data_IF_430217995041
#
_entry.id   IF_430217995041
#
_cell.length_a   1.000
_cell.length_b   1.000
_cell.length_c   1.000
_cell.angle_alpha   90.00
_cell.angle_beta   90.00
_cell.angle_gamma   90.00
#
_symmetry.space_group_name_H-M   'P 1'
#
loop_
_entity.id
_entity.type
_entity.pdbx_description
1 polymer ?
#
# COMPACT_ATOMS: atom_id res chain seq x y z
N UNK A 1 12.71 13.55 -16.57
CA UNK A 1 12.23 12.19 -17.50
C UNK A 1 11.09 11.86 -18.56
N UNK A 2 11.08 13.01 -19.34
CA UNK A 2 10.67 12.77 -20.89
C UNK A 2 11.80 12.61 -21.77
N UNK A 3 12.86 12.21 -22.01
CA UNK A 3 13.24 11.70 -23.41
C UNK A 3 13.30 10.23 -24.07
N UNK A 4 12.98 9.58 -22.66
CA UNK A 4 12.69 8.02 -23.25
C UNK A 4 11.86 7.40 -23.77
N UNK A 5 10.28 7.77 -23.37
CA UNK A 5 9.17 7.58 -24.39
C UNK A 5 9.65 8.42 -25.88
N UNK A 6 10.02 9.10 -26.29
CA UNK A 6 10.04 9.64 -27.57
C UNK A 6 10.73 8.72 -28.17
N UNK A 7 12.28 8.49 -27.32
CA UNK A 7 13.38 7.71 -28.06
C UNK A 7 12.43 5.81 -28.78
N UNK A 8 11.66 5.47 -27.51
CA UNK A 8 11.18 4.66 -27.89
C UNK A 8 9.98 4.27 -29.11
N UNK A 9 9.35 5.24 -29.24
CA UNK A 9 7.91 5.84 -30.30
C UNK A 9 9.28 5.58 -32.01
N UNK A 10 10.19 6.20 -31.74
CA UNK A 10 10.62 6.37 -32.78
C UNK A 10 11.23 5.23 -33.61
N UNK A 11 11.97 4.33 -32.62
CA UNK A 11 12.08 3.24 -33.07
C UNK A 11 11.13 1.84 -33.03
N UNK A 12 10.36 2.13 -32.50
CA UNK A 12 9.08 1.37 -33.18
C UNK A 12 8.54 1.64 -34.06
N UNK A 13 8.33 2.92 -34.99
CA UNK A 13 7.87 3.41 -36.14
C UNK A 13 8.72 3.20 -36.78
N UNK A 14 10.36 3.10 -36.88
CA UNK A 14 11.51 3.12 -38.55
C UNK A 14 11.16 1.48 -38.06
N UNK A 15 11.17 0.43 -37.09
CA UNK A 15 11.18 -1.59 -37.42
C UNK A 15 9.87 -1.97 -37.93
N UNK A 16 8.68 -0.76 -37.61
CA UNK A 16 7.61 -1.60 -38.08
C UNK A 16 7.35 -1.37 -39.48
N UNK A 17 8.08 -0.07 -40.18
CA UNK A 17 8.56 0.38 -41.74
C UNK A 17 9.27 -0.65 -41.90
N UNK A 18 10.27 -0.99 -41.28
CA UNK A 18 11.14 -2.36 -41.89
C UNK A 18 10.66 -3.43 -42.08
N UNK A 19 10.17 -4.06 -41.46
CA UNK A 19 8.56 -5.16 -41.76
C UNK A 19 7.94 -5.12 -42.72
N UNK A 20 6.97 -4.32 -42.72
CA UNK A 20 6.31 -3.79 -44.05
C UNK A 20 7.00 -3.98 -45.12
N UNK A 21 8.09 -3.02 -45.18
CA UNK A 21 9.55 -3.57 -46.51
C UNK A 21 9.36 -4.72 -46.91
N UNK A 22 9.92 -5.78 -45.88
CA UNK A 22 10.37 -7.22 -45.93
C UNK A 22 9.16 -7.79 -46.60
N UNK A 23 7.97 -7.38 -46.36
CA UNK A 23 6.80 -8.23 -46.67
C UNK A 23 6.28 -7.55 -47.87
N UNK A 24 6.70 -6.08 -48.17
CA UNK A 24 6.45 -6.07 -49.70
C UNK A 24 7.13 -6.97 -50.71
N UNK A 25 8.52 -6.53 -50.16
CA UNK A 25 9.78 -7.62 -51.31
C UNK A 25 9.57 -9.50 -51.33
N UNK A 26 8.66 -9.69 -50.08
CA UNK A 26 8.81 -11.34 -50.36
C UNK A 26 7.38 -11.46 -50.93
N UNK A 27 6.51 -10.40 -51.20
CA UNK A 27 4.86 -10.58 -52.06
C UNK A 27 5.70 -10.36 -53.75
N UNK A 28 6.59 -9.33 -53.90
CA UNK A 28 6.84 -9.40 -55.56
C UNK A 28 7.66 -10.77 -55.85
N UNK A 29 8.36 -10.87 -54.71
CA UNK A 29 9.29 -12.43 -55.55
C UNK A 29 8.27 -13.72 -55.45
N UNK A 30 7.28 -13.77 -54.69
CA UNK A 30 6.01 -14.75 -54.84
C UNK A 30 5.25 -14.53 -56.23
N UNK A 31 5.44 -13.09 -56.59
CA UNK A 31 4.48 -12.88 -57.65
C UNK A 31 5.68 -13.31 -59.13
N UNK A 32 6.64 -12.89 -59.16
CA UNK A 32 8.18 -13.43 -59.96
C UNK A 32 8.07 -14.97 -59.91
N UNK A 33 8.09 -15.52 -59.15
CA UNK A 33 7.57 -17.36 -58.86
C UNK A 33 6.81 -17.35 -59.42
N UNK A 34 5.59 -16.95 -59.35
CA UNK A 34 4.07 -17.40 -60.34
C UNK A 34 4.26 -16.89 -61.58
N UNK A 35 4.86 -15.97 -62.16
CA UNK A 35 5.47 -15.76 -63.24
C UNK A 35 5.79 -16.66 -64.07
N UNK A 36 7.19 -17.12 -63.43
CA UNK A 36 7.89 -18.14 -63.51
C UNK A 36 7.68 -19.26 -63.81
N UNK A 37 6.21 -19.93 -62.67
CA UNK A 37 5.62 -21.11 -63.34
C UNK A 37 4.90 -21.20 -64.63
N UNK A 38 4.32 -20.25 -64.98
CA UNK A 38 3.53 -20.17 -66.15
C UNK A 38 4.33 -19.91 -67.35
N UNK A 39 5.53 -19.60 -67.21
CA UNK A 39 6.75 -19.36 -68.30
C UNK A 39 7.13 -21.19 -68.45
N UNK A 40 7.24 -21.66 -67.16
CA UNK A 40 7.88 -22.93 -67.47
C UNK A 40 6.25 -23.85 -68.36
N UNK A 41 5.59 -23.82 -68.16
CA UNK A 41 4.15 -24.69 -68.89
C UNK A 41 4.30 -24.50 -70.28
N UNK A 42 4.75 -23.32 -70.97
CA UNK A 42 4.89 -23.42 -72.19
C UNK A 42 6.44 -23.91 -73.08
N UNK A 43 6.17 -24.93 -73.77
CA UNK A 43 7.26 -25.69 -73.87
C UNK A 43 8.04 -24.99 -75.23
N UNK A 44 7.60 -23.99 -75.95
CA UNK A 44 8.33 -23.40 -77.44
C UNK A 44 9.59 -22.80 -77.32
N UNK A 45 10.17 -22.04 -75.95
CA UNK A 45 10.81 -21.22 -75.81
C UNK A 45 12.25 -21.50 -74.82
N UNK A 46 12.45 -22.25 -73.69
CA UNK A 46 12.77 -21.98 -73.41
C UNK A 46 13.85 -23.07 -72.53
N UNK A 47 15.29 -22.98 -72.15
CA UNK A 47 15.81 -23.86 -71.32
C UNK A 47 15.45 -24.28 -69.99
N UNK A 48 14.40 -25.41 -70.26
CA UNK A 48 13.46 -26.07 -68.92
C UNK A 48 14.60 -25.96 -67.59
N UNK A 49 15.97 -26.65 -67.68
CA UNK A 49 16.46 -26.98 -66.72
C UNK A 49 16.97 -25.75 -65.88
N UNK A 50 17.35 -24.64 -66.48
CA UNK A 50 17.98 -23.31 -66.11
C UNK A 50 16.78 -22.52 -65.13
N UNK A 51 15.78 -22.75 -65.71
CA UNK A 51 14.21 -22.08 -65.15
C UNK A 51 13.96 -22.77 -64.27
N UNK A 52 13.71 -24.15 -63.64
CA UNK A 52 13.67 -24.98 -62.76
C UNK A 52 14.58 -24.69 -61.73
N UNK A 53 16.50 -24.67 -62.34
CA UNK A 53 16.77 -24.26 -60.90
C UNK A 53 16.82 -23.04 -60.72
N UNK A 54 16.21 -21.73 -61.02
CA UNK A 54 16.36 -20.42 -60.82
C UNK A 54 14.54 -20.64 -59.66
N UNK A 55 13.73 -21.05 -60.18
CA UNK A 55 12.70 -21.33 -58.93
C UNK A 55 12.96 -22.10 -58.02
N UNK A 56 13.76 -22.73 -58.18
CA UNK A 56 13.94 -24.09 -56.60
C UNK A 56 15.16 -23.13 -55.87
N UNK A 57 15.91 -22.29 -56.32
CA UNK A 57 17.08 -21.12 -55.73
C UNK A 57 15.79 -20.01 -55.00
N UNK A 58 15.11 -19.40 -55.68
CA UNK A 58 14.03 -18.20 -55.61
C UNK A 58 13.34 -19.15 -54.61
N UNK A 59 12.69 -20.02 -54.45
CA UNK A 59 11.71 -20.81 -53.38
C UNK A 59 12.49 -20.61 -52.17
N UNK A 60 13.52 -21.33 -52.32
CA UNK A 60 14.61 -21.42 -51.43
C UNK A 60 14.97 -20.42 -50.29
N UNK A 61 15.43 -19.18 -50.94
CA UNK A 61 15.76 -18.01 -50.58
C UNK A 61 14.19 -17.29 -50.13
N UNK A 62 13.17 -17.68 -50.78
CA UNK A 62 11.98 -17.02 -49.42
C UNK A 62 11.54 -17.75 -48.39
N UNK A 63 11.92 -19.49 -48.33
CA UNK A 63 11.87 -19.69 -47.09
C UNK A 63 12.67 -19.53 -46.00
N UNK A 64 13.97 -18.90 -46.47
CA UNK A 64 14.90 -18.57 -45.89
C UNK A 64 14.97 -17.34 -45.01
N UNK A 65 14.31 -16.24 -46.04
CA UNK A 65 13.60 -15.03 -45.47
C UNK A 65 12.69 -15.21 -44.46
N UNK A 66 11.78 -16.06 -44.42
CA UNK A 66 11.14 -16.45 -43.85
C UNK A 66 11.22 -16.40 -42.41
N UNK A 67 11.97 -17.89 -42.76
CA UNK A 67 12.44 -18.26 -41.43
C UNK A 67 13.70 -16.96 -40.47
N UNK A 68 13.83 -16.30 -41.13
CA UNK A 68 14.84 -15.18 -40.34
C UNK A 68 13.81 -14.62 -39.79
N UNK A 69 12.96 -14.02 -40.62
CA UNK A 69 11.92 -13.07 -39.94
C UNK A 69 11.33 -13.26 -38.69
N UNK A 70 10.46 -14.99 -38.96
CA UNK A 70 10.17 -15.51 -37.31
C UNK A 70 10.82 -15.91 -36.69
N UNK A 71 12.01 -16.17 -37.01
CA UNK A 71 13.58 -15.83 -35.61
C UNK A 71 13.35 -14.29 -34.99
N UNK A 72 13.75 -13.34 -35.78
CA UNK A 72 13.79 -12.16 -35.25
C UNK A 72 12.12 -11.39 -34.68
N UNK A 73 11.38 -12.05 -35.10
CA UNK A 73 10.20 -11.66 -33.90
C UNK A 73 10.12 -12.60 -32.53
N UNK A 74 10.77 -13.40 -32.91
CA UNK A 74 10.88 -14.71 -31.66
C UNK A 74 11.93 -13.98 -30.54
N UNK A 75 13.43 -13.68 -30.59
CA UNK A 75 13.99 -12.96 -30.63
C UNK A 75 13.67 -11.34 -29.58
N UNK A 76 12.89 -10.62 -30.16
CA UNK A 76 12.24 -9.55 -29.73
C UNK A 76 11.07 -9.77 -28.37
N UNK A 77 10.16 -10.48 -28.99
CA UNK A 77 9.23 -11.08 -28.04
C UNK A 77 10.34 -11.20 -26.58
N UNK A 78 11.10 -12.51 -26.59
CA UNK A 78 12.32 -12.46 -25.33
C UNK A 78 12.98 -11.47 -25.16
N UNK A 79 13.54 -10.41 -26.05
CA UNK A 79 13.92 -9.21 -25.36
C UNK A 79 12.94 -8.24 -24.77
N UNK A 80 11.40 -8.11 -25.08
CA UNK A 80 10.55 -7.35 -24.51
C UNK A 80 10.25 -7.90 -23.18
N UNK A 81 9.97 -9.26 -22.73
CA UNK A 81 9.87 -10.32 -21.52
C UNK A 81 10.74 -10.54 -20.88
N UNK A 82 11.96 -10.39 -21.48
CA UNK A 82 13.58 -10.29 -20.56
C UNK A 82 13.60 -8.75 -19.60
N UNK A 83 13.18 -7.52 -20.43
CA UNK A 83 12.82 -6.18 -20.32
C UNK A 83 12.24 -6.05 -19.05
N UNK A 84 10.77 -6.63 -19.21
CA UNK A 84 9.50 -6.80 -18.55
C UNK A 84 10.40 -7.48 -16.94
N UNK A 85 10.82 -8.40 -16.48
CA UNK A 85 10.84 -9.22 -16.20
C UNK A 85 12.15 -8.27 -14.92
N UNK A 86 12.58 -7.67 -16.02
CA UNK A 86 14.29 -6.66 -15.14
C UNK A 86 13.54 -5.74 -14.79
N UNK A 87 12.41 -4.84 -15.48
CA UNK A 87 11.55 -4.29 -14.67
C UNK A 87 10.87 -4.49 -13.40
N UNK A 88 10.38 -5.51 -13.00
CA UNK A 88 9.62 -6.34 -11.90
C UNK A 88 10.57 -6.68 -11.17
N UNK A 89 11.70 -7.00 -11.42
CA UNK A 89 12.99 -7.03 -10.53
C UNK A 89 13.38 -5.66 -9.86
N UNK A 90 13.73 -4.87 -10.70
CA UNK A 90 13.92 -3.61 -10.41
C UNK A 90 12.93 -2.94 -9.28
N UNK A 91 11.40 -3.07 -9.33
CA UNK A 91 10.47 -2.26 -8.90
C UNK A 91 10.62 -3.47 -7.53
N UNK A 92 10.82 -5.12 -6.87
CA UNK A 92 11.02 -5.47 -6.19
C UNK A 92 11.89 -5.10 -5.32
N UNK A 93 13.11 -4.67 -6.11
CA UNK A 93 14.17 -3.92 -5.33
C UNK A 93 14.15 -2.52 -4.38
N UNK A 94 13.63 -1.93 -6.20
CA UNK A 94 12.59 -0.45 -4.85
C UNK A 94 12.13 -0.58 -3.47
N UNK A 95 10.92 -1.99 -4.19
CA UNK A 95 10.18 -2.16 -2.45
C UNK A 95 11.24 -2.33 -1.41
N UNK A 96 11.89 -3.35 -1.61
CA UNK A 96 13.26 -3.95 -0.90
C UNK A 96 13.79 -2.23 0.05
N UNK A 97 14.59 -1.89 -1.10
CA UNK A 97 15.40 -0.48 -1.10
C UNK A 97 14.31 0.35 -0.25
N UNK A 98 13.00 0.80 -0.03
CA UNK A 98 12.41 1.40 0.18
C UNK A 98 11.76 0.77 2.15
N UNK A 99 11.75 -0.68 1.96
CA UNK A 99 11.53 -0.86 3.43
C UNK A 99 13.09 -1.07 4.18
N UNK A 100 14.20 -0.99 3.30
CA UNK A 100 15.86 -0.67 4.36
C UNK A 100 16.23 0.32 4.33
N UNK A 101 15.23 1.67 3.78
CA UNK A 101 15.17 2.83 3.63
C UNK A 101 14.47 3.23 5.14
N UNK A 102 13.50 3.03 5.15
CA UNK A 102 12.54 2.75 6.20
C UNK A 102 13.21 2.35 7.28
N UNK A 103 13.66 0.94 7.51
CA UNK A 103 14.53 0.22 8.63
C UNK A 103 16.00 0.78 9.22
N UNK A 104 16.63 1.46 7.97
CA UNK A 104 17.88 2.43 8.26
C UNK A 104 17.24 3.85 8.64
N UNK A 105 16.03 4.73 8.47
CA UNK A 105 15.22 5.79 9.22
C UNK A 105 14.89 5.07 10.83
N UNK A 106 14.54 3.72 11.19
CA UNK A 106 14.67 3.84 12.44
C UNK A 106 15.62 3.27 13.29
N UNK A 107 16.84 2.71 12.82
CA UNK A 107 18.03 2.57 13.24
C UNK A 107 19.01 4.09 13.26
N UNK A 108 18.82 4.80 12.75
CA UNK A 108 19.13 6.69 12.94
C UNK A 108 18.21 7.03 13.85
N UNK A 109 17.00 6.80 13.82
CA UNK A 109 16.27 7.83 15.08
C UNK A 109 16.42 6.82 16.17
N UNK A 110 16.91 5.75 16.90
CA UNK A 110 17.60 5.10 17.92
C UNK A 110 18.75 5.86 18.62
N UNK A 111 19.43 6.91 17.70
CA UNK A 111 20.74 7.67 17.87
C UNK A 111 20.45 9.45 17.74
N UNK A 112 19.39 9.66 17.11
CA UNK A 112 19.11 11.22 17.12
C UNK A 112 17.57 11.52 16.76
N UNK A 113 17.38 12.27 18.34
CA UNK A 113 15.49 11.89 18.39
C UNK A 113 15.22 13.08 17.37
N UNK A 114 14.10 12.80 16.62
CA UNK A 114 13.11 13.53 16.32
C UNK A 114 11.46 13.37 16.50
N UNK A 115 11.17 13.57 17.91
CA UNK A 115 10.33 14.10 18.57
C UNK A 115 10.45 14.38 19.67
N UNK A 116 10.74 15.91 20.08
CA UNK A 116 11.07 15.93 21.77
C UNK A 116 8.84 16.64 21.13
N UNK A 117 8.41 15.64 21.73
CA UNK A 117 7.39 16.23 21.96
C UNK A 117 7.21 16.04 23.97
N UNK A 118 8.33 17.06 24.26
CA UNK A 118 7.84 17.16 25.60
C UNK A 118 6.15 17.35 26.16
N UNK A 119 5.43 17.59 25.10
CA UNK A 119 4.03 18.75 25.34
C UNK A 119 2.83 18.55 24.08
N UNK A 120 1.84 18.08 24.73
CA UNK A 120 0.71 17.60 24.48
C UNK A 120 0.47 18.51 23.03
N UNK A 121 0.79 19.71 22.72
CA UNK A 121 0.28 20.25 21.68
C UNK A 121 1.35 19.69 20.49
N UNK A 122 2.55 19.76 20.62
CA UNK A 122 3.54 18.75 19.55
C UNK A 122 2.73 17.33 19.06
N UNK A 123 2.64 17.10 19.49
CA UNK A 123 1.82 15.53 19.63
C UNK A 123 0.43 15.91 18.74
N UNK A 124 -0.68 16.93 18.87
CA UNK A 124 -1.60 17.04 18.41
C UNK A 124 -0.79 17.87 16.76
N UNK A 125 -0.06 18.46 16.73
CA UNK A 125 0.13 19.02 15.56
C UNK A 125 0.78 17.75 14.51
N UNK A 126 1.40 16.93 14.80
CA UNK A 126 2.18 15.33 14.57
C UNK A 126 0.91 14.45 13.88
N UNK A 127 -0.07 14.36 15.08
CA UNK A 127 -1.73 13.55 14.81
C UNK A 127 -2.63 14.22 13.60
N UNK A 128 -2.92 15.31 13.67
CA UNK A 128 -3.41 16.44 12.75
C UNK A 128 -2.57 16.46 11.39
N UNK A 129 -1.20 16.32 11.32
CA UNK A 129 -1.07 16.35 9.75
C UNK A 129 -0.45 15.23 9.51
N UNK A 130 -0.80 14.12 9.92
CA UNK A 130 -0.88 12.66 9.91
C UNK A 130 -2.07 12.51 9.22
N UNK A 131 -2.85 12.50 9.93
CA UNK A 131 -4.56 12.58 9.64
C UNK A 131 -5.00 13.34 7.98
N UNK A 132 -3.95 14.96 7.74
CA UNK A 132 -4.50 15.21 6.43
C UNK A 132 -3.56 15.20 5.49
N UNK A 133 -2.25 14.77 6.06
CA UNK A 133 -1.13 14.29 4.98
C UNK A 133 0.06 13.67 5.38
N UNK A 134 0.18 12.50 5.16
CA UNK A 134 0.87 10.99 6.11
C UNK A 134 2.31 11.57 5.45
N UNK A 135 2.20 11.84 4.25
CA UNK A 135 3.72 11.75 3.68
C UNK A 135 4.65 13.03 4.19
N UNK A 136 3.38 14.21 4.11
CA UNK A 136 4.27 15.43 5.02
C UNK A 136 4.82 15.06 6.49
N UNK A 137 3.65 14.36 7.35
CA UNK A 137 3.39 13.74 8.36
C UNK A 137 5.04 13.29 8.99
N UNK A 138 5.12 11.91 7.59
CA UNK A 138 6.36 11.49 7.95
C UNK A 138 7.62 12.35 7.56
N UNK A 139 7.80 13.24 7.02
CA UNK A 139 8.97 13.89 6.37
C UNK A 139 8.83 14.60 7.84
N UNK A 140 8.15 15.23 8.39
CA UNK A 140 8.03 16.28 9.68
C UNK A 140 8.94 15.62 10.91
N UNK A 141 7.36 14.60 10.90
CA UNK A 141 7.58 14.14 12.55
C UNK A 141 8.16 12.55 12.11
N UNK A 142 8.54 12.40 11.43
CA UNK A 142 8.80 10.58 11.59
C UNK A 142 7.56 9.89 10.81
N UNK A 143 7.69 8.06 11.16
CA UNK A 143 6.65 7.61 11.38
C UNK A 143 5.48 7.57 12.69
N UNK A 144 4.69 7.17 12.82
CA UNK A 144 3.50 7.70 14.00
C UNK A 144 4.06 6.36 14.84
N UNK A 145 4.22 5.31 14.56
CA UNK A 145 5.26 4.47 15.15
C UNK A 145 6.26 4.68 16.45
N UNK A 146 7.18 5.44 15.62
CA UNK A 146 8.02 5.63 16.65
C UNK A 146 8.01 7.47 17.17
N UNK A 147 7.06 8.00 17.73
CA UNK A 147 6.72 8.79 17.91
C UNK A 147 7.27 8.31 19.54
N UNK A 148 7.85 9.61 20.47
CA UNK A 148 7.61 9.51 21.38
C UNK A 148 7.13 10.09 22.45
N UNK A 149 5.96 9.39 22.96
CA UNK A 149 5.17 9.98 23.69
C UNK A 149 5.08 9.46 25.34
N UNK A 150 6.25 9.39 25.72
CA UNK A 150 6.69 8.91 27.12
C UNK A 150 6.41 10.03 28.44
N UNK A 151 6.30 11.50 27.72
CA UNK A 151 5.80 12.29 28.76
C UNK A 151 4.29 13.15 28.70
N UNK A 152 3.53 12.55 27.79
CA UNK A 152 2.73 12.64 27.42
C UNK A 152 1.30 12.51 28.56
N UNK A 153 0.60 13.61 28.96
CA UNK A 153 -0.80 12.75 30.52
C UNK A 153 -1.79 13.34 29.64
N UNK A 154 -2.02 13.46 28.53
CA UNK A 154 -3.39 13.27 27.92
C UNK A 154 -3.36 12.92 26.49
N UNK A 155 -4.61 11.70 25.97
CA UNK A 155 -4.35 11.94 24.32
C UNK A 155 -5.86 11.52 24.19
N UNK A 156 -6.49 12.69 24.85
CA UNK A 156 -7.65 13.03 24.39
C UNK A 156 -7.79 13.70 22.78
N UNK A 157 -9.14 13.02 22.65
CA UNK A 157 -9.59 13.51 21.49
C UNK A 157 -8.52 13.68 19.80
N UNK A 158 -7.38 12.80 19.85
CA UNK A 158 -5.86 12.94 19.41
C UNK A 158 -6.05 12.31 17.91
N UNK A 159 -7.04 11.86 17.93
CA UNK A 159 -7.47 11.56 15.81
C UNK A 159 -8.60 11.59 16.06
N UNK A 160 -9.68 12.61 16.47
CA UNK A 160 -10.95 12.61 16.14
C UNK A 160 -10.98 13.62 15.55
N UNK A 161 -10.14 14.41 14.73
CA UNK A 161 -10.14 15.45 14.08
C UNK A 161 -11.21 16.09 14.28
N UNK A 162 -11.18 17.90 14.64
CA UNK A 162 -11.72 18.97 14.22
C UNK A 162 -11.33 19.31 12.84
N UNK A 163 -11.25 19.92 12.39
CA UNK A 163 -11.45 20.52 10.45
C UNK A 163 -11.94 21.81 11.23
N UNK A 164 -11.05 22.52 11.38
CA UNK A 164 -11.51 24.06 12.01
C UNK A 164 -12.06 25.08 10.43
N UNK A 165 -12.05 24.41 8.99
CA UNK A 165 -12.15 25.30 8.44
C UNK A 165 -13.70 24.95 7.47
N UNK A 166 -14.15 24.24 7.64
CA UNK A 166 -15.49 24.02 7.52
C UNK A 166 -16.29 23.08 8.33
N UNK A 167 -17.07 23.08 8.62
CA UNK A 167 -18.62 22.41 9.26
C UNK A 167 -18.91 22.58 10.69
N UNK A 168 -20.01 22.56 11.10
CA UNK A 168 -20.18 22.62 12.31
C UNK A 168 -20.63 21.40 13.10
N UNK A 169 -19.32 20.42 12.94
CA UNK A 169 -19.57 18.89 13.63
C UNK A 169 -18.34 18.88 13.77
N UNK A 170 -17.79 17.69 15.00
CA UNK A 170 -16.68 17.01 15.02
C UNK A 170 -16.56 16.05 13.73
N UNK A 171 -15.31 15.87 13.14
CA UNK A 171 -15.24 15.01 11.61
C UNK A 171 -14.34 13.85 12.41
N UNK A 172 -14.91 12.67 12.69
CA UNK A 172 -13.25 11.65 12.97
C UNK A 172 -12.59 11.12 11.76
N UNK A 173 -11.93 10.18 12.53
CA UNK A 173 -11.42 9.93 11.17
C UNK A 173 -11.53 8.29 11.21
N UNK A 174 -13.08 8.14 10.49
CA UNK A 174 -12.95 6.76 10.49
C UNK A 174 -12.20 5.87 9.61
N UNK A 175 -11.15 6.25 9.18
CA UNK A 175 -9.97 5.32 8.47
C UNK A 175 -8.87 5.46 9.31
N UNK A 176 -8.51 5.81 10.18
CA UNK A 176 -7.51 5.49 10.91
C UNK A 176 -7.08 4.25 11.33
N UNK A 177 -6.13 3.69 11.21
CA UNK A 177 -5.91 2.23 11.44
C UNK A 177 -4.43 2.32 11.44
N UNK A 178 -4.07 2.75 12.63
CA UNK A 178 -1.89 2.22 12.38
C UNK A 178 -1.53 1.62 13.79
N UNK A 179 -0.46 1.26 13.92
CA UNK A 179 0.05 0.59 14.94
C UNK A 179 0.40 1.80 16.08
N UNK A 180 0.09 1.09 16.89
CA UNK A 180 0.26 2.44 18.01
C UNK A 180 1.11 1.40 19.35
N UNK A 181 1.28 0.01 19.12
CA UNK A 181 1.87 -0.70 20.29
C UNK A 181 3.20 -0.56 20.60
N UNK A 182 4.20 0.24 19.91
CA UNK A 182 5.03 0.87 20.66
C UNK A 182 5.39 1.93 21.43
N UNK A 183 4.16 2.56 21.25
CA UNK A 183 3.79 3.73 22.61
C UNK A 183 3.89 3.56 24.26
N UNK A 184 4.74 4.91 24.69
CA UNK A 184 4.72 4.24 26.29
C UNK A 184 3.86 5.47 26.97
N UNK A 185 2.53 4.27 26.79
CA UNK A 185 1.38 5.25 27.22
C UNK A 185 1.48 5.52 28.89
N UNK A 186 2.47 5.51 29.75
CA UNK A 186 2.70 4.86 31.39
C UNK A 186 2.50 6.37 31.98
N UNK A 187 2.59 7.39 31.43
CA UNK A 187 2.05 8.96 31.95
C UNK A 187 0.69 9.24 31.98
N UNK A 188 0.00 8.97 30.64
CA UNK A 188 -1.36 9.21 30.14
C UNK A 188 -2.64 8.69 31.24
N UNK A 189 -3.09 10.01 31.72
CA UNK A 189 -4.27 10.42 32.72
C UNK A 189 -5.35 10.54 32.53
N UNK A 190 -5.46 10.83 30.66
CA UNK A 190 -6.61 11.13 29.73
C UNK A 190 -6.38 10.83 28.66
N UNK A 191 -7.48 9.55 28.57
CA UNK A 191 -7.48 8.94 26.87
C UNK A 191 -9.02 8.82 26.14
N UNK A 192 -9.52 10.37 26.40
CA UNK A 192 -11.09 10.24 26.48
C UNK A 192 -11.20 10.71 24.80
N UNK A 193 -12.01 9.67 24.52
CA UNK A 193 -12.30 9.67 22.48
C UNK A 193 -10.97 9.69 22.20
N UNK A 194 -10.00 9.39 22.41
CA UNK A 194 -8.75 9.17 21.25
C UNK A 194 -8.88 8.66 19.96
N UNK A 195 -9.72 7.50 20.24
CA UNK A 195 -9.96 6.60 18.96
C UNK A 195 -11.87 6.62 18.58
N UNK A 196 -12.13 7.88 19.25
CA UNK A 196 -13.41 7.75 18.68
C UNK A 196 -14.30 7.84 17.25
N UNK A 197 -15.16 6.57 16.99
CA UNK A 197 -15.52 6.59 15.40
C UNK A 197 -14.17 6.54 14.51
N UNK A 198 -13.39 5.64 14.92
CA UNK A 198 -12.14 5.15 14.08
C UNK A 198 -12.75 3.36 13.97
N UNK A 199 -13.51 3.50 13.19
CA UNK A 199 -14.15 2.24 12.58
C UNK A 199 -13.73 1.49 12.16
N UNK A 200 -12.25 1.81 11.10
CA UNK A 200 -11.30 0.52 10.80
C UNK A 200 -10.14 0.48 11.74
N UNK A 201 -10.35 0.77 12.79
CA UNK A 201 -8.83 0.68 13.72
C UNK A 201 -9.06 -0.78 14.43
N UNK A 202 -7.92 -1.78 14.28
CA UNK A 202 -8.21 -2.58 14.48
C UNK A 202 -6.69 -3.42 15.62
N UNK A 203 -6.30 -1.95 15.54
CA UNK A 203 -4.47 -2.22 16.58
C UNK A 203 -4.57 -3.15 17.47
N UNK A 204 -3.18 -3.47 18.10
CA UNK A 204 -2.85 -4.17 19.04
C UNK A 204 -2.62 -3.07 20.34
N UNK A 205 -3.52 -3.10 21.39
CA UNK A 205 -3.73 -1.72 22.44
C UNK A 205 -2.96 -2.69 23.90
N UNK A 206 -2.96 -4.04 24.18
CA UNK A 206 -2.60 -4.71 25.07
C UNK A 206 -1.22 -4.05 25.78
N UNK A 207 -0.17 -4.00 25.10
CA UNK A 207 1.19 -3.43 25.60
C UNK A 207 0.83 -1.93 26.40
N UNK A 208 -0.29 -1.52 25.95
CA UNK A 208 -0.39 0.14 26.76
C UNK A 208 -0.39 0.02 28.11
N UNK A 209 0.26 0.81 28.87
CA UNK A 209 0.82 1.36 30.18
C UNK A 209 -0.86 1.86 30.62
N UNK A 210 -2.10 1.75 31.49
CA UNK A 210 -3.07 2.76 31.47
C UNK A 210 -3.32 2.69 33.23
N UNK A 211 -2.26 2.41 34.29
CA UNK A 211 -2.69 2.44 35.71
C UNK A 211 -2.69 3.25 35.91
N UNK A 212 -2.37 4.94 35.27
CA UNK A 212 -2.12 6.39 35.34
C UNK A 212 -3.50 6.68 34.84
N UNK A 213 -4.23 6.25 34.20
CA UNK A 213 -5.30 7.33 33.90
C UNK A 213 -6.40 7.01 34.45
N UNK A 214 -7.20 8.48 34.41
CA UNK A 214 -8.27 8.00 35.18
C UNK A 214 -9.20 8.87 34.50
N UNK A 215 -9.53 8.94 33.15
CA UNK A 215 -10.40 9.03 32.00
C UNK A 215 -10.46 8.36 30.59
N UNK A 216 -11.71 7.47 30.50
CA UNK A 216 -11.40 6.74 29.17
C UNK A 216 -12.63 6.82 28.24
N UNK A 217 -14.07 7.88 28.58
CA UNK A 217 -14.90 8.52 28.49
C UNK A 217 -14.55 7.96 26.51
N UNK A 218 -15.25 7.51 26.23
CA UNK A 218 -15.84 7.00 24.66
C UNK A 218 -14.19 7.08 24.22
N UNK A 219 -13.37 6.57 24.59
CA UNK A 219 -12.18 6.14 23.83
C UNK A 219 -11.99 5.59 23.02
N UNK A 220 -12.97 4.42 22.15
CA UNK A 220 -13.09 3.97 21.35
C UNK A 220 -14.33 3.53 20.95
N UNK A 221 -15.25 4.16 21.38
CA UNK A 221 -16.82 4.36 20.64
C UNK A 221 -17.17 4.61 19.05
N UNK A 222 -17.67 3.80 18.80
CA UNK A 222 -18.00 3.44 17.31
C UNK A 222 -17.01 3.16 16.21
N UNK A 223 -15.66 2.53 17.18
CA UNK A 223 -14.22 1.95 16.55
C UNK A 223 -15.14 0.81 16.14
N UNK A 224 -15.77 0.47 14.84
CA UNK A 224 -16.19 -1.09 14.58
C UNK A 224 -15.43 -1.94 14.37
N UNK A 225 -13.68 -2.00 14.43
CA UNK A 225 -13.04 -3.18 14.07
C UNK A 225 -12.22 -3.22 14.75
N UNK A 226 -12.63 -2.52 16.36
CA UNK A 226 -11.47 -2.59 17.29
C UNK A 226 -11.48 -4.38 18.07
N UNK A 227 -10.11 -4.94 18.16
CA UNK A 227 -10.43 -6.05 18.76
C UNK A 227 -9.23 -6.24 19.59
N UNK A 228 -8.51 -5.13 20.52
CA UNK A 228 -7.83 -4.83 21.13
C UNK A 228 -7.72 -6.48 22.59
N UNK A 229 -7.07 -6.79 22.91
CA UNK A 229 -7.12 -7.61 24.19
C UNK A 229 -6.64 -6.92 25.39
N UNK A 230 -7.59 -6.82 26.19
CA UNK A 230 -7.22 -5.39 27.23
C UNK A 230 -7.51 -6.52 28.30
N UNK A 231 -7.42 -7.43 28.81
CA UNK A 231 -7.57 -8.07 30.03
C UNK A 231 -6.41 -7.72 31.09
N UNK A 232 -5.34 -7.07 30.16
CA UNK A 232 -4.37 -7.28 31.41
C UNK A 232 -3.67 -5.55 31.91
N UNK A 233 -5.11 -4.75 31.15
CA UNK A 233 -5.16 -3.43 31.49
C UNK A 233 -5.41 -3.42 33.13
N UNK A 234 -4.52 -2.53 33.75
CA UNK A 234 -5.09 -1.81 35.56
C UNK A 234 -5.67 -0.88 35.29
N UNK A 235 -7.39 -0.66 35.19
CA UNK A 235 -7.88 -0.13 35.49
C UNK A 235 -8.44 0.52 36.73
N UNK A 236 -7.48 0.43 37.93
CA UNK A 236 -8.31 0.71 39.48
C UNK A 236 -8.49 2.26 39.41
N UNK A 237 -7.41 3.16 38.68
CA UNK A 237 -7.59 4.81 38.89
C UNK A 237 -8.73 5.21 37.77
N UNK A 238 -9.14 4.62 36.99
CA UNK A 238 -10.41 5.23 35.95
C UNK A 238 -11.54 5.55 36.73
N UNK A 239 -11.75 6.72 36.70
CA UNK A 239 -12.91 7.06 37.60
C UNK A 239 -14.21 6.81 36.36
N UNK A 240 -13.67 7.52 34.98
CA UNK A 240 -15.07 7.52 34.06
C UNK A 240 -14.50 6.57 33.01
N UNK A 241 -15.24 5.63 32.52
CA UNK A 241 -15.13 4.73 31.47
C UNK A 241 -16.68 5.14 30.42
N UNK A 242 -17.14 6.08 30.66
CA UNK A 242 -18.28 6.28 29.83
C UNK A 242 -18.81 6.23 28.86
N UNK A 243 -19.38 5.36 27.71
CA UNK A 243 -19.10 4.94 26.64
C UNK A 243 -17.96 4.56 25.79
N UNK A 244 -17.11 4.02 26.90
CA UNK A 244 -16.22 3.42 26.41
C UNK A 244 -15.89 2.74 25.06
N UNK A 245 -16.59 1.62 24.99
CA UNK A 245 -16.95 1.00 23.88
C UNK A 245 -18.21 1.02 23.60
N UNK A 246 -19.07 2.27 23.38
CA UNK A 246 -20.27 2.01 22.90
C UNK A 246 -20.27 2.28 21.44
N UNK A 247 -20.63 1.16 20.89
CA UNK A 247 -20.78 1.12 19.28
C UNK A 247 -19.11 0.12 18.98
N UNK A 248 -18.58 -0.23 20.24
CA UNK A 248 -17.76 -1.07 19.19
C UNK A 248 -17.44 -2.20 18.85
N UNK A 249 -16.49 -2.34 17.80
CA UNK A 249 -16.17 -4.18 17.24
C UNK A 249 -16.07 -4.27 18.46
N UNK A 250 -15.71 -6.09 18.51
CA UNK A 250 -15.47 -6.94 19.57
C UNK A 250 -14.20 -7.29 18.97
N UNK A 251 -14.06 -8.14 20.06
CA UNK A 251 -13.36 -9.61 20.12
C UNK A 251 -13.57 -9.83 21.70
N UNK A 252 -14.02 -10.65 21.99
CA UNK A 252 -14.52 -11.82 23.28
C UNK A 252 -13.40 -11.14 24.02
N UNK A 253 -13.57 -10.10 24.98
CA UNK A 253 -12.43 -9.50 26.01
C UNK A 253 -13.35 -9.97 26.87
N UNK A 254 -12.95 -10.91 28.12
CA UNK A 254 -12.31 -11.59 29.57
C UNK A 254 -12.00 -10.13 30.11
N UNK A 255 -12.98 -9.09 30.32
CA UNK A 255 -12.84 -7.95 31.81
C UNK A 255 -12.63 -8.44 33.19
N UNK A 256 -12.89 -9.70 33.60
CA UNK A 256 -13.31 -9.90 35.27
C UNK A 256 -11.72 -9.67 35.56
N UNK A 257 -10.95 -9.50 35.05
CA UNK A 257 -9.57 -8.90 36.04
C UNK A 257 -9.31 -7.62 36.60
N UNK A 258 -10.56 -6.52 35.59
CA UNK A 258 -11.04 -5.23 36.28
C UNK A 258 -11.70 -5.17 37.50
N UNK A 259 -10.57 -4.00 38.03
CA UNK A 259 -11.29 -3.46 39.43
C UNK A 259 -11.49 -2.40 38.89
N UNK A 260 -13.15 -2.23 39.18
CA UNK A 260 -13.80 -0.52 38.76
C UNK A 260 -14.09 0.14 40.10
N UNK A 261 -13.73 -0.06 40.95
CA UNK A 261 -14.26 0.32 42.45
C UNK A 261 -13.84 1.80 42.50
N UNK A 262 -13.17 2.28 42.07
CA UNK A 262 -12.75 3.77 41.85
C UNK A 262 -13.59 4.58 40.70
N UNK A 263 -14.61 3.65 39.89
CA UNK A 263 -14.77 4.50 39.04
C UNK A 263 -16.49 4.85 39.09
N UNK A 264 -16.98 6.16 38.82
CA UNK A 264 -17.84 7.02 38.93
C UNK A 264 -18.94 6.96 37.80
N UNK A 265 -18.53 6.90 36.42
CA UNK A 265 -19.51 7.00 35.30
C UNK A 265 -18.94 5.70 34.38
N UNK A 266 -20.05 5.05 34.23
CA UNK A 266 -19.94 4.05 33.50
C UNK A 266 -21.35 3.88 32.32
N UNK A 267 -21.98 5.36 32.12
CA UNK A 267 -22.67 5.19 31.46
C UNK A 267 -22.66 4.84 30.07
N UNK A 268 -23.78 3.83 29.74
CA UNK A 268 -23.68 3.81 28.37
C UNK A 268 -22.45 3.20 27.40
N UNK A 269 -21.02 2.65 28.60
CA UNK A 269 -20.00 1.80 28.27
C UNK A 269 -20.18 1.02 27.38
N UNK A 270 -21.10 -0.02 27.41
CA UNK A 270 -21.60 -1.09 26.18
C UNK A 270 -22.53 -0.77 25.44
N UNK A 271 -22.89 -0.02 25.44
CA UNK A 271 -24.02 0.66 24.86
C UNK A 271 -23.76 -0.25 23.24
N UNK A 272 -25.00 -0.90 22.59
CA UNK A 272 -24.34 -0.97 20.80
C UNK A 272 -23.16 -2.11 20.87
N UNK A 273 -22.79 -2.97 22.01
CA UNK A 273 -21.28 -3.50 21.90
C UNK A 273 -21.93 -4.73 22.35
N UNK A 274 -22.58 -5.49 21.56
CA UNK A 274 -23.40 -6.73 22.05
C UNK A 274 -22.57 -7.72 22.73
N UNK A 275 -21.45 -7.88 22.87
CA UNK A 275 -20.11 -8.60 22.47
C UNK A 275 -18.99 -8.57 23.29
N UNK A 276 -19.28 -7.24 24.50
CA UNK A 276 -18.84 -6.92 25.63
C UNK A 276 -19.41 -7.97 26.81
N UNK A 277 -19.04 -9.13 27.23
CA UNK A 277 -19.47 -9.42 28.56
C UNK A 277 -19.40 -8.52 29.65
N UNK A 278 -20.52 -7.73 30.19
CA UNK A 278 -20.76 -6.98 31.60
C UNK A 278 -21.00 -7.70 32.08
N UNK A 279 -21.32 -8.92 32.88
CA UNK A 279 -21.54 -9.70 33.79
C UNK A 279 -20.18 -9.96 34.83
N UNK A 280 -18.94 -9.78 33.94
CA UNK A 280 -17.51 -10.24 34.40
C UNK A 280 -16.88 -8.88 35.21
N UNK A 281 -17.36 -7.72 34.73
CA UNK A 281 -16.61 -6.26 35.87
C UNK A 281 -16.95 -6.45 37.50
N UNK A 282 -15.68 -6.54 38.64
CA UNK A 282 -16.28 -6.58 39.99
C UNK A 282 -16.10 -5.39 40.01
N UNK A 283 -17.62 -4.62 40.51
CA UNK A 283 -18.16 -3.35 41.26
C UNK A 283 -17.42 -3.27 42.67
#
# INVERSE_FOLDING_TARGET
MQPRAQKKRKGNEEEGANDAAIQSEEVKVEALLAVKREQNDNPQENNVEENQAEESAMSMLLKKVRSMREEMKAGKEEMVNRSKETGQKMESVFEELIIVKGELAALKQTTDGKLKAAEREGLEKAARLWCKDRNKAIVKYGHISGWNVSSITSMSSLFGLTDVERDQGNHWNKDFNKDLSGWDTSNVTDMTAMLNCAETFSGYLSRWSVGNCKDMCAMSQDAKSFKSKLNEWNVEKVTNMSAMFAGAGSSNNDLSSWSTGNCTKMYAMFSQASTFKRDTIKN
#
